data_IF_050294535135
#
_entry.id   IF_050294535135
#
_cell.length_a   1.000
_cell.length_b   1.000
_cell.length_c   1.000
_cell.angle_alpha   90.00
_cell.angle_beta   90.00
_cell.angle_gamma   90.00
#
_symmetry.space_group_name_H-M   'P 1'
#
loop_
_entity.id
_entity.type
_entity.pdbx_description
1 polymer ?
#
# COMPACT_ATOMS: atom_id res chain seq x y z
N UNK A 1 14.40 27.19 -14.30
CA UNK A 1 14.49 25.67 -13.32
C UNK A 1 15.66 25.82 -12.24
N UNK A 2 16.79 27.02 -12.60
CA UNK A 2 17.43 27.35 -11.57
C UNK A 2 16.99 28.39 -10.43
N UNK A 3 16.16 29.40 -10.46
CA UNK A 3 15.55 30.04 -9.38
C UNK A 3 14.11 29.36 -9.06
N UNK A 4 13.65 28.30 -9.78
CA UNK A 4 12.96 27.70 -9.21
C UNK A 4 12.62 27.27 -7.03
N UNK A 5 11.70 27.49 -6.35
CA UNK A 5 11.93 27.11 -4.76
C UNK A 5 11.31 25.87 -4.86
N UNK A 6 10.28 25.19 -5.97
CA UNK A 6 9.51 24.00 -5.93
C UNK A 6 10.21 22.93 -7.59
N UNK A 7 10.66 22.14 -7.25
CA UNK A 7 10.50 20.65 -8.65
C UNK A 7 9.79 19.64 -8.39
N UNK A 8 8.67 19.70 -9.23
CA UNK A 8 7.70 18.18 -8.96
C UNK A 8 7.26 17.58 -9.88
N UNK A 9 7.29 16.31 -10.30
CA UNK A 9 6.86 15.49 -10.99
C UNK A 9 5.97 15.18 -10.80
N UNK A 10 4.64 14.98 -11.42
CA UNK A 10 3.35 14.57 -11.09
C UNK A 10 2.77 13.11 -12.36
N UNK A 11 2.00 12.38 -11.67
CA UNK A 11 1.94 11.55 -12.81
C UNK A 11 0.21 10.77 -12.80
N UNK A 12 -0.79 10.78 -13.04
CA UNK A 12 -2.05 10.49 -13.11
C UNK A 12 -3.11 9.95 -14.16
N UNK A 13 -4.09 9.62 -13.75
CA UNK A 13 -4.82 10.13 -15.22
C UNK A 13 -5.78 11.20 -15.00
N UNK A 14 -6.83 11.14 -16.11
CA UNK A 14 -7.80 12.03 -15.83
C UNK A 14 -8.68 12.41 -14.87
N UNK A 15 -9.10 11.44 -13.70
CA UNK A 15 -9.84 11.53 -12.97
C UNK A 15 -8.57 11.71 -11.48
N UNK A 16 -7.47 11.35 -11.64
CA UNK A 16 -6.72 11.25 -10.18
C UNK A 16 -4.88 11.11 -10.34
N UNK A 17 -4.08 12.15 -9.30
CA UNK A 17 -3.02 11.70 -9.39
C UNK A 17 -2.78 10.70 -8.57
N UNK A 18 -1.63 10.19 -8.99
CA UNK A 18 -1.43 8.77 -8.89
C UNK A 18 -0.14 8.30 -8.14
N UNK A 19 1.22 9.49 -8.65
CA UNK A 19 2.31 9.42 -7.94
C UNK A 19 3.03 10.94 -8.07
N UNK A 20 3.75 11.43 -7.04
CA UNK A 20 4.61 12.28 -7.03
C UNK A 20 5.77 12.45 -6.48
N UNK A 21 6.83 12.75 -6.90
CA UNK A 21 8.07 12.59 -6.53
C UNK A 21 8.27 14.47 -6.61
N UNK A 22 9.27 15.09 -5.37
CA UNK A 22 9.38 16.51 -5.06
C UNK A 22 10.72 16.38 -4.64
N UNK A 23 11.26 18.02 -5.11
CA UNK A 23 12.38 18.56 -4.39
C UNK A 23 12.14 20.19 -4.20
N UNK A 24 12.19 20.52 -2.62
CA UNK A 24 11.88 21.89 -2.41
C UNK A 24 12.36 22.71 -1.54
N UNK A 25 12.53 23.95 -1.60
CA UNK A 25 13.38 25.14 -0.83
C UNK A 25 12.50 25.50 0.48
N UNK A 26 12.26 24.75 1.21
CA UNK A 26 11.29 25.24 1.91
C UNK A 26 10.03 25.81 2.59
N UNK A 27 9.05 25.49 0.96
CA UNK A 27 8.05 26.04 0.63
C UNK A 27 6.78 25.84 1.64
N UNK A 28 5.89 26.40 1.13
CA UNK A 28 4.54 25.84 2.76
C UNK A 28 3.84 24.66 1.79
N UNK A 29 3.13 24.23 2.77
CA UNK A 29 2.10 23.07 2.33
C UNK A 29 1.31 23.38 1.12
N UNK A 30 0.29 24.92 1.45
CA UNK A 30 -0.16 25.43 0.72
C UNK A 30 0.35 25.73 -1.42
N UNK A 31 1.59 26.11 -1.05
CA UNK A 31 2.18 26.02 -2.71
C UNK A 31 2.35 24.72 -3.69
N UNK A 32 2.87 23.57 -2.19
CA UNK A 32 2.59 22.18 -2.92
C UNK A 32 1.46 21.60 -3.27
N UNK A 33 0.32 21.72 -2.73
CA UNK A 33 -1.29 21.61 -2.85
C UNK A 33 -1.32 22.20 -4.30
N UNK A 34 -1.34 23.69 -4.14
CA UNK A 34 -1.61 24.63 -5.48
C UNK A 34 -1.07 24.21 -6.60
N UNK A 35 0.69 23.70 -6.66
CA UNK A 35 1.19 23.27 -7.65
C UNK A 35 0.73 21.39 -8.19
N UNK A 36 0.07 20.47 -6.96
CA UNK A 36 -0.38 19.39 -7.27
C UNK A 36 -1.78 19.73 -8.49
N UNK A 37 -2.70 20.73 -7.84
CA UNK A 37 -3.57 20.72 -8.59
C UNK A 37 -3.22 21.31 -10.09
N UNK A 38 -2.59 22.38 -10.32
CA UNK A 38 -2.15 22.56 -11.61
C UNK A 38 -1.64 21.66 -12.65
N UNK A 39 -0.73 20.66 -11.74
CA UNK A 39 -0.02 19.87 -12.87
C UNK A 39 -1.25 18.58 -13.33
N UNK A 40 -2.14 18.30 -12.32
CA UNK A 40 -3.91 17.58 -12.85
C UNK A 40 -4.34 17.95 -13.60
N UNK A 41 -4.51 19.59 -13.94
CA UNK A 41 -5.23 20.39 -14.93
C UNK A 41 -4.31 19.87 -15.90
N UNK A 42 -2.88 19.98 -16.64
CA UNK A 42 -1.92 20.06 -17.58
C UNK A 42 -2.20 18.17 -17.62
N UNK A 43 -2.25 17.24 -16.87
CA UNK A 43 -2.68 16.13 -16.73
C UNK A 43 -3.42 15.89 -17.62
N UNK A 44 -5.06 16.35 -17.53
CA UNK A 44 -5.70 16.28 -17.98
C UNK A 44 -5.93 16.39 -19.67
N UNK A 45 -5.50 17.34 -19.60
CA UNK A 45 -5.12 17.56 -21.52
C UNK A 45 -4.45 16.93 -22.14
N UNK A 46 -2.97 16.25 -21.47
CA UNK A 46 -2.18 15.10 -21.86
C UNK A 46 -3.15 14.04 -22.04
N UNK A 47 -3.78 13.59 -21.38
CA UNK A 47 -4.54 12.26 -21.18
C UNK A 47 -5.50 12.70 -22.30
N UNK A 48 -6.17 14.20 -22.68
CA UNK A 48 -7.05 14.11 -23.37
C UNK A 48 -6.49 13.68 -25.54
N UNK A 49 -5.43 14.68 -25.25
CA UNK A 49 -5.08 14.42 -26.87
C UNK A 49 -4.42 12.57 -27.00
N UNK A 50 -3.62 11.96 -25.64
CA UNK A 50 -3.90 10.73 -25.98
C UNK A 50 -5.05 9.72 -26.10
N UNK A 51 -5.82 10.46 -25.53
CA UNK A 51 -7.51 9.50 -25.96
C UNK A 51 -8.05 9.71 -27.14
N UNK A 52 -7.74 11.17 -27.95
CA UNK A 52 -7.77 11.68 -29.51
C UNK A 52 -6.72 10.94 -30.34
N UNK A 53 -5.72 10.70 -29.73
CA UNK A 53 -4.98 9.96 -30.92
C UNK A 53 -5.11 8.21 -30.78
N UNK A 54 -5.43 7.56 -29.87
CA UNK A 54 -6.15 6.60 -29.92
C UNK A 54 -7.67 6.49 -30.50
N UNK A 55 -8.49 7.31 -30.37
CA UNK A 55 -9.82 7.29 -31.12
C UNK A 55 -9.07 7.07 -32.86
N UNK A 56 -7.99 7.78 -33.44
CA UNK A 56 -7.59 7.78 -34.77
C UNK A 56 -6.93 6.90 -35.54
N UNK A 57 -6.11 5.88 -34.94
CA UNK A 57 -5.33 4.74 -34.92
C UNK A 57 -5.63 3.56 -34.14
N UNK A 58 -6.48 3.79 -32.98
CA UNK A 58 -6.24 2.60 -32.05
C UNK A 58 -6.37 1.45 -32.78
N UNK A 59 -5.46 0.74 -32.00
CA UNK A 59 -5.64 -1.39 -32.26
C UNK A 59 -6.91 -1.31 -31.30
N UNK A 60 -7.86 -3.05 -31.86
CA UNK A 60 -8.58 -3.26 -30.87
C UNK A 60 -7.95 -4.09 -29.83
N UNK A 61 -8.94 -3.36 -28.47
CA UNK A 61 -8.43 -4.06 -27.01
C UNK A 61 -8.72 -5.69 -27.16
N UNK A 62 -7.74 -6.29 -26.76
CA UNK A 62 -7.20 -7.41 -26.21
C UNK A 62 -8.57 -7.96 -25.41
N UNK A 63 -9.56 -8.68 -25.66
CA UNK A 63 -10.58 -9.23 -24.84
C UNK A 63 -9.94 -10.13 -23.65
N UNK A 64 -10.25 -9.68 -22.04
CA UNK A 64 -9.52 -10.09 -20.92
C UNK A 64 -10.97 -10.52 -20.45
N UNK A 65 -11.14 -11.40 -19.99
CA UNK A 65 -11.54 -12.84 -19.23
C UNK A 65 -11.48 -12.27 -17.92
N UNK A 66 -11.88 -12.11 -16.51
CA UNK A 66 -11.67 -12.23 -15.84
C UNK A 66 -11.65 -13.71 -14.98
N UNK A 67 -10.79 -14.30 -14.36
CA UNK A 67 -11.16 -15.33 -13.47
C UNK A 67 -12.38 -15.55 -13.07
N UNK A 68 -13.28 -16.36 -12.74
CA UNK A 68 -14.61 -16.66 -11.73
C UNK A 68 -13.78 -17.92 -11.20
N UNK A 69 -14.20 -17.29 -9.85
CA UNK A 69 -14.54 -18.67 -8.64
C UNK A 69 -15.62 -18.94 -8.00
N UNK A 70 -15.95 -20.22 -7.41
CA UNK A 70 -17.36 -20.82 -7.01
C UNK A 70 -17.56 -19.83 -5.88
N UNK A 71 -18.43 -19.07 -5.85
CA UNK A 71 -19.08 -18.18 -4.45
C UNK A 71 -19.01 -18.67 -3.20
N UNK A 72 -19.44 -20.58 -3.22
CA UNK A 72 -19.10 -20.79 -1.70
C UNK A 72 -17.27 -21.41 -1.46
N UNK A 73 -16.64 -21.35 -2.35
CA UNK A 73 -15.22 -21.14 -1.95
C UNK A 73 -15.10 -19.46 -1.00
N UNK A 74 -15.46 -18.59 -1.59
CA UNK A 74 -15.10 -17.22 -1.00
C UNK A 74 -15.80 -17.42 0.06
N UNK A 75 -17.09 -18.35 0.13
CA UNK A 75 -17.49 -17.70 1.73
C UNK A 75 -16.93 -18.87 2.66
N UNK A 76 -16.32 -19.85 2.58
CA UNK A 76 -15.97 -20.71 3.26
C UNK A 76 -14.45 -20.29 3.49
N UNK A 77 -13.68 -19.30 3.06
CA UNK A 77 -12.72 -18.79 3.58
C UNK A 77 -12.45 -18.01 3.92
N UNK A 78 -13.55 -16.92 3.79
CA UNK A 78 -14.00 -15.87 4.55
C UNK A 78 -14.13 -16.16 5.98
N UNK A 79 -15.02 -17.42 6.47
CA UNK A 79 -15.40 -17.90 7.17
C UNK A 79 -14.28 -18.40 8.61
N UNK A 80 -13.57 -19.06 7.66
CA UNK A 80 -12.58 -19.43 7.87
C UNK A 80 -11.34 -18.69 8.76
N UNK A 81 -11.41 -17.48 8.31
CA UNK A 81 -10.39 -16.71 8.25
C UNK A 81 -10.99 -15.54 9.19
N UNK A 82 -12.08 -15.24 9.29
CA UNK A 82 -12.51 -14.26 10.31
C UNK A 82 -12.12 -14.55 11.25
N UNK A 83 -12.44 -15.25 12.17
CA UNK A 83 -11.82 -15.35 13.85
C UNK A 83 -10.14 -15.80 13.76
N UNK A 84 -9.49 -16.32 12.67
CA UNK A 84 -8.41 -16.72 13.39
C UNK A 84 -7.83 -15.71 12.66
N UNK A 85 -7.69 -14.67 11.93
CA UNK A 85 -6.98 -13.38 11.41
C UNK A 85 -6.97 -12.93 12.91
N UNK A 86 -7.84 -12.32 13.45
CA UNK A 86 -7.56 -11.46 14.84
C UNK A 86 -6.71 -11.92 15.69
N UNK A 87 -6.34 -13.48 15.96
CA UNK A 87 -5.74 -13.64 16.44
C UNK A 87 -4.19 -13.78 16.53
N UNK A 88 -3.76 -13.54 15.03
CA UNK A 88 -2.00 -13.54 14.45
C UNK A 88 -2.11 -11.69 14.34
N UNK A 89 -3.49 -11.00 13.87
CA UNK A 89 -3.01 -9.48 13.07
C UNK A 89 -2.33 -9.04 13.78
N UNK A 90 -2.75 -8.81 15.21
CA UNK A 90 -2.19 -7.79 16.35
C UNK A 90 -1.26 -8.24 17.41
N UNK A 91 0.00 -7.70 16.51
CA UNK A 91 1.22 -7.96 17.23
C UNK A 91 2.10 -6.61 17.53
N UNK A 92 2.21 -5.96 18.85
CA UNK A 92 3.22 -4.81 18.44
C UNK A 92 4.85 -5.31 17.32
N UNK A 93 5.43 -6.36 18.23
CA UNK A 93 6.46 -7.30 17.46
C UNK A 93 6.22 -7.36 15.81
N UNK A 94 6.50 -7.19 14.71
CA UNK A 94 6.92 -7.17 13.77
C UNK A 94 6.63 -8.65 13.02
N UNK A 95 7.80 -9.28 13.49
CA UNK A 95 8.92 -10.78 13.25
C UNK A 95 7.80 -11.08 14.00
N UNK A 96 7.35 -11.54 15.48
CA UNK A 96 5.99 -12.22 15.55
C UNK A 96 4.80 -12.18 14.56
N UNK A 97 4.37 -11.13 13.95
CA UNK A 97 3.34 -11.34 13.84
C UNK A 97 3.08 -11.63 12.20
N UNK A 98 4.18 -11.13 11.61
CA UNK A 98 4.74 -12.10 9.93
C UNK A 98 4.87 -13.69 10.40
N UNK A 99 5.56 -13.89 11.16
CA UNK A 99 5.49 -15.71 11.06
C UNK A 99 4.11 -16.00 11.82
N UNK A 100 3.57 -15.42 12.70
CA UNK A 100 2.02 -15.92 12.57
C UNK A 100 1.24 -15.68 11.24
N UNK A 101 1.22 -14.86 10.57
CA UNK A 101 0.47 -14.65 9.16
C UNK A 101 1.14 -15.96 8.22
N UNK A 102 1.98 -15.69 8.59
CA UNK A 102 2.97 -16.80 7.24
C UNK A 102 2.49 -18.08 7.59
N UNK A 103 2.26 -18.66 9.24
CA UNK A 103 1.91 -19.88 9.32
C UNK A 103 0.52 -20.01 9.44
N UNK A 104 -0.68 -18.98 9.44
CA UNK A 104 -1.71 -19.13 9.20
C UNK A 104 -2.12 -19.36 7.58
N UNK A 105 -1.14 -18.96 6.62
CA UNK A 105 -1.70 -18.59 5.90
C UNK A 105 -1.36 -20.01 4.93
N UNK A 106 0.05 -20.63 5.63
CA UNK A 106 0.23 -22.33 5.11
C UNK A 106 -0.97 -23.11 5.39
N UNK A 107 -1.58 -22.79 6.74
CA UNK A 107 -2.11 -23.44 6.90
C UNK A 107 -3.89 -23.40 6.27
N UNK A 108 -4.46 -22.36 5.61
CA UNK A 108 -5.45 -22.15 5.03
C UNK A 108 -5.40 -22.51 3.79
N UNK A 109 -3.98 -22.69 3.12
CA UNK A 109 -3.74 -23.50 1.41
C UNK A 109 -3.39 -25.03 1.84
N UNK A 110 -3.07 -25.23 2.99
CA UNK A 110 -3.59 -26.61 3.12
C UNK A 110 -4.59 -27.36 3.59
N UNK A 111 -4.98 -26.89 4.37
CA UNK A 111 -6.35 -27.25 4.92
C UNK A 111 -7.60 -27.11 4.13
N UNK A 112 -7.70 -25.69 2.84
CA UNK A 112 -8.41 -25.84 2.38
C UNK A 112 -8.42 -26.31 0.82
N UNK A 113 -7.19 -26.43 0.25
CA UNK A 113 -6.66 -26.81 -0.81
C UNK A 113 -7.09 -28.13 -0.74
N UNK A 114 -7.05 -29.03 0.05
CA UNK A 114 -7.81 -30.72 0.25
C UNK A 114 -9.01 -30.58 -0.33
N UNK A 115 -9.97 -29.24 -0.12
CA UNK A 115 -11.29 -28.84 -0.13
C UNK A 115 -11.39 -28.47 -1.63
N UNK A 116 -10.55 -27.44 -2.21
CA UNK A 116 -10.66 -26.94 -3.36
C UNK A 116 -9.53 -26.97 -4.45
N UNK A 117 -9.33 -28.74 -5.19
CA UNK A 117 -7.99 -28.65 -5.31
C UNK A 117 -7.43 -28.39 -6.78
N UNK A 118 -8.98 -27.93 -7.76
CA UNK A 118 -8.55 -27.17 -9.08
C UNK A 118 -8.44 -25.51 -8.52
N UNK A 119 -8.18 -25.16 -7.16
CA UNK A 119 -8.60 -23.71 -7.31
C UNK A 119 -6.74 -23.03 -5.85
N UNK A 120 -6.53 -23.84 -5.80
CA UNK A 120 -5.36 -24.21 -4.96
C UNK A 120 -4.19 -21.93 -5.27
N UNK A 121 -4.36 -22.01 -6.18
CA UNK A 121 -3.52 -21.01 -6.85
C UNK A 121 -4.37 -19.62 -6.07
N UNK A 122 -5.81 -19.50 -5.88
CA UNK A 122 -6.42 -18.45 -5.31
C UNK A 122 -6.23 -18.39 -4.05
N UNK A 123 -6.46 -19.04 -3.45
CA UNK A 123 -6.06 -19.48 -1.61
C UNK A 123 -5.27 -18.64 -0.90
N UNK A 124 -4.25 -18.37 -1.55
CA UNK A 124 -3.02 -17.52 -1.62
C UNK A 124 -3.66 -15.67 -1.52
N UNK A 125 -4.28 -15.78 -2.83
CA UNK A 125 -4.67 -14.18 -2.83
C UNK A 125 -5.97 -14.14 -1.95
N UNK A 126 -7.03 -14.51 -1.61
CA UNK A 126 -7.87 -14.76 -0.99
C UNK A 126 -7.57 -14.61 0.51
N UNK A 127 -7.13 -15.32 0.66
CA UNK A 127 -5.80 -14.92 2.29
C UNK A 127 -5.48 -13.17 2.61
N UNK A 128 -4.49 -13.10 1.38
CA UNK A 128 -3.85 -11.33 1.31
C UNK A 128 -4.95 -10.67 0.91
N UNK A 129 -6.37 -10.89 0.40
CA UNK A 129 -7.43 -9.70 0.54
C UNK A 129 -8.19 -9.83 1.85
N UNK A 130 -8.19 -10.70 2.46
CA UNK A 130 -8.89 -11.29 3.88
C UNK A 130 -8.16 -10.39 4.67
N UNK A 131 -6.85 -10.44 5.05
CA UNK A 131 -5.83 -9.62 5.72
C UNK A 131 -6.21 -8.39 4.96
N UNK A 132 -5.72 -8.33 4.05
CA UNK A 132 -5.60 -6.42 3.48
C UNK A 132 -7.26 -5.65 4.42
N UNK A 133 -8.68 -6.74 3.93
CA UNK A 133 -9.54 -6.23 4.52
C UNK A 133 -9.76 -6.03 5.65
N UNK A 134 -9.52 -7.03 6.58
CA UNK A 134 -10.03 -7.02 8.00
C UNK A 134 -8.92 -6.19 8.69
N UNK A 135 -7.96 -5.59 7.90
CA UNK A 135 -6.64 -4.47 8.72
C UNK A 135 -7.55 -2.97 8.36
N UNK A 136 -8.02 -2.69 7.29
CA UNK A 136 -8.51 -1.67 6.99
C UNK A 136 -9.86 -1.10 7.95
N UNK A 137 -10.45 -2.60 7.74
CA UNK A 137 -11.76 -2.13 8.55
C UNK A 137 -11.50 -1.59 10.32
N UNK A 138 -10.39 -2.27 10.89
CA UNK A 138 -10.16 -2.59 11.82
C UNK A 138 -9.93 -0.77 11.80
N UNK A 139 -8.80 -0.34 11.36
CA UNK A 139 -8.16 1.19 11.23
C UNK A 139 -9.57 2.07 10.75
N UNK A 140 -10.30 1.72 10.11
CA UNK A 140 -11.58 2.44 10.00
C UNK A 140 -12.48 2.89 10.78
N UNK A 141 -12.97 1.81 11.35
CA UNK A 141 -13.67 1.36 12.62
C UNK A 141 -13.46 1.87 13.68
N UNK A 142 -12.36 1.14 14.38
CA UNK A 142 -11.45 1.24 15.78
C UNK A 142 -10.46 2.53 15.76
N UNK A 143 -9.98 2.72 14.46
CA UNK A 143 -8.90 3.90 14.51
C UNK A 143 -7.52 3.46 15.23
N UNK A 144 -7.57 1.69 15.71
CA UNK A 144 -6.19 1.31 15.68
C UNK A 144 -5.42 0.67 14.70
N UNK A 145 -3.90 0.68 14.44
CA UNK A 145 -3.31 0.11 13.75
C UNK A 145 -2.49 -1.22 14.48
N UNK A 146 -2.02 -2.38 13.57
CA UNK A 146 -1.53 -3.78 13.72
C UNK A 146 -0.86 -3.51 14.80
N UNK A 147 0.01 -2.58 14.83
CA UNK A 147 0.96 -2.24 16.25
C UNK A 147 0.43 -1.78 17.00
N UNK A 148 -0.99 -1.34 17.51
CA UNK A 148 -1.97 -0.91 18.38
C UNK A 148 -1.70 0.55 18.75
N UNK A 149 -1.47 1.20 17.63
CA UNK A 149 -0.83 2.43 17.59
C UNK A 149 -2.20 3.11 17.47
N UNK A 150 -2.79 4.59 17.65
CA UNK A 150 -3.85 5.00 16.87
C UNK A 150 -3.04 5.85 15.67
N UNK A 151 -4.26 6.36 15.14
CA UNK A 151 -3.79 7.12 13.71
C UNK A 151 -2.89 8.36 13.34
N UNK A 152 -2.75 9.02 15.15
CA UNK A 152 -1.84 10.01 15.10
C UNK A 152 -0.27 9.50 15.75
N UNK A 153 -0.45 8.42 16.02
CA UNK A 153 0.63 8.31 17.59
C UNK A 153 2.20 7.60 16.20
N UNK A 154 3.19 8.18 17.23
CA UNK A 154 4.67 8.32 16.37
C UNK A 154 5.33 7.36 17.01
N UNK A 155 5.80 6.18 16.38
CA UNK A 155 6.28 5.55 16.90
C UNK A 155 8.13 5.85 17.57
N UNK A 156 8.29 4.88 18.90
CA UNK A 156 9.81 5.71 19.82
C UNK A 156 10.80 6.36 18.66
N UNK A 157 11.43 7.30 19.23
CA UNK A 157 12.27 7.94 18.23
C UNK A 157 13.65 8.01 19.26
N UNK A 158 14.76 7.50 18.61
CA UNK A 158 16.22 7.34 19.66
C UNK A 158 17.28 8.17 18.09
N UNK A 159 18.04 9.59 19.03
CA UNK A 159 18.91 9.78 17.84
C UNK A 159 20.17 10.02 18.64
N UNK A 160 21.40 9.49 18.11
CA UNK A 160 22.70 9.16 18.20
C UNK A 160 23.56 10.18 16.97
N UNK A 161 24.46 10.71 17.40
CA UNK A 161 25.47 11.49 16.89
C UNK A 161 26.65 10.96 16.98
N UNK A 162 27.94 11.44 16.53
CA UNK A 162 29.33 11.26 16.54
C UNK A 162 29.47 9.11 17.02
N UNK A 163 28.52 8.49 16.31
CA UNK A 163 28.51 7.00 16.98
C UNK A 163 29.48 6.35 15.92
N UNK A 164 30.46 7.13 14.90
CA UNK A 164 31.33 6.11 14.17
C UNK A 164 32.74 7.18 14.49
N UNK A 165 34.26 6.76 15.25
CA UNK A 165 35.06 7.34 15.76
C UNK A 165 35.68 8.03 15.21
N UNK A 166 35.77 7.66 13.39
CA UNK A 166 37.06 8.20 12.97
C UNK A 166 36.02 8.92 10.94
N UNK A 167 34.85 8.67 11.00
CA UNK A 167 34.09 9.98 10.04
C UNK A 167 34.15 11.42 10.60
N UNK A 168 34.42 12.17 10.02
CA UNK A 168 33.71 13.98 9.78
C UNK A 168 32.63 14.02 10.34
N UNK A 169 31.44 13.01 10.75
CA UNK A 169 30.47 13.35 11.15
C UNK A 169 29.60 11.70 11.06
N UNK A 170 28.82 11.45 11.99
CA UNK A 170 27.77 10.06 11.69
C UNK A 170 26.29 10.54 12.92
N UNK A 171 25.41 9.72 12.36
CA UNK A 171 24.17 10.03 13.11
C UNK A 171 23.79 8.71 13.06
N UNK A 172 22.94 8.12 14.16
CA UNK A 172 22.23 6.72 14.03
C UNK A 172 20.77 7.57 14.42
N UNK A 173 20.00 7.47 13.72
CA UNK A 173 18.48 7.48 13.96
C UNK A 173 17.79 6.11 13.86
N UNK A 174 16.85 5.99 14.64
CA UNK A 174 15.87 4.85 14.60
C UNK A 174 14.72 5.36 15.20
N UNK A 175 13.42 5.28 13.98
CA UNK A 175 12.48 5.05 14.35
C UNK A 175 11.59 4.15 14.55
N UNK A 176 10.95 3.46 15.87
CA UNK A 176 10.59 1.82 16.07
C UNK A 176 11.44 0.88 15.23
N UNK A 177 11.25 0.19 14.31
CA UNK A 177 11.69 -1.19 13.72
C UNK A 177 12.41 -0.69 13.23
N UNK A 178 12.71 0.47 12.36
CA UNK A 178 13.35 1.11 11.62
C UNK A 178 14.53 1.92 11.84
N UNK A 179 15.71 1.26 11.33
CA UNK A 179 17.26 1.88 12.17
C UNK A 179 18.19 2.62 10.50
#
# INVERSE_FOLDING_TARGET
>A
MADSELDLVVAGTADAILMVEAGAKGVSEQVVLDALAAAHEEIKRICAAQLELQEQVGLEKREWIPNTYPEQMLEIVGEYLALRLDQVLYSPDKASRENALDDLRTKTIVELGERFPEHIDILGKLYDKAVKDRVRQRIVDEGIRVDGRGLKDVRQITVEVGVLPRTHGSGLFTRGQTQ
#
